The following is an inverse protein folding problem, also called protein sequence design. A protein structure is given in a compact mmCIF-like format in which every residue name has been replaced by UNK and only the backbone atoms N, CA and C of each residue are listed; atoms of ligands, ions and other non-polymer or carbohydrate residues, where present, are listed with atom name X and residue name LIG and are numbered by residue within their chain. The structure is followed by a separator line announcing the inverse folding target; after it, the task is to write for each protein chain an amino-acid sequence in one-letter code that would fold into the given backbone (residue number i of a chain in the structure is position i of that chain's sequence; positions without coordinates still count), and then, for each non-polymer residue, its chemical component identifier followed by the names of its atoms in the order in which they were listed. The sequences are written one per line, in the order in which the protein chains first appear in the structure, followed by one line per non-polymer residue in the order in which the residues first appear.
data_IF_670990240070
#
_entry.id   IF_670990240070
#
_cell.length_a   1.000
_cell.length_b   1.000
_cell.length_c   1.000
_cell.angle_alpha   90.00
_cell.angle_beta   90.00
_cell.angle_gamma   90.00
#
_symmetry.space_group_name_H-M   'P 1'
#
loop_
_entity.id
_entity.type
_entity.pdbx_description
1 polymer ?
#
# COMPACT_ATOMS: atom_id res chain seq x y z
N UNK A 1 1.47 -20.52 12.39
CA UNK A 1 0.82 -20.31 13.48
C UNK A 1 -0.43 -19.60 12.61
N UNK A 2 -0.11 -18.54 11.53
CA UNK A 2 -1.00 -18.03 10.42
C UNK A 2 -1.65 -18.62 9.56
N UNK A 3 -0.83 -19.41 8.93
CA UNK A 3 -1.63 -20.20 8.55
C UNK A 3 -2.27 -21.06 8.21
N UNK A 4 -2.19 -21.68 9.60
CA UNK A 4 -3.27 -22.75 10.16
C UNK A 4 -4.38 -21.41 10.18
N UNK A 5 -3.83 -20.95 11.05
CA UNK A 5 -5.25 -19.78 11.37
C UNK A 5 -6.54 -19.41 10.09
N UNK A 6 -5.64 -19.06 8.87
CA UNK A 6 -6.41 -18.88 7.90
C UNK A 6 -7.05 -19.93 7.53
N UNK A 7 -6.65 -20.81 7.28
CA UNK A 7 -7.18 -22.44 6.79
C UNK A 7 -8.88 -22.54 7.85
N UNK A 8 -8.49 -22.74 8.79
CA UNK A 8 -9.55 -23.13 9.80
C UNK A 8 -10.80 -21.72 10.11
N UNK A 9 -10.54 -20.74 9.85
CA UNK A 9 -11.82 -20.05 9.85
C UNK A 9 -11.97 -19.98 8.96
N UNK A 10 -11.86 -20.25 7.34
CA UNK A 10 -12.22 -20.56 5.93
C UNK A 10 -13.70 -21.77 6.25
N UNK A 11 -12.76 -22.89 6.74
CA UNK A 11 -12.98 -24.14 7.08
C UNK A 11 -14.43 -23.84 7.86
N UNK A 12 -14.13 -23.29 9.06
CA UNK A 12 -15.28 -23.54 10.27
C UNK A 12 -16.37 -22.43 9.37
N UNK A 13 -16.75 -21.92 8.63
CA UNK A 13 -17.30 -20.53 7.89
C UNK A 13 -18.48 -21.26 7.52
N UNK A 14 -17.49 -22.26 6.48
CA UNK A 14 -18.57 -23.54 5.84
C UNK A 14 -19.05 -24.12 6.74
N UNK A 15 -18.85 -24.33 7.25
CA UNK A 15 -19.12 -25.97 7.94
C UNK A 15 -19.89 -25.51 9.13
N UNK A 16 -19.97 -24.19 9.81
CA UNK A 16 -20.65 -23.50 11.04
C UNK A 16 -22.07 -22.74 10.36
N UNK A 17 -21.82 -22.34 9.51
CA UNK A 17 -22.45 -21.32 8.68
C UNK A 17 -23.13 -21.54 7.12
N UNK A 18 -22.22 -22.24 6.39
CA UNK A 18 -22.64 -22.46 5.26
C UNK A 18 -22.09 -21.21 4.08
N UNK A 19 -21.35 -20.58 4.44
CA UNK A 19 -20.68 -19.07 3.90
C UNK A 19 -19.57 -19.19 3.30
N UNK A 20 -19.20 -18.60 2.17
CA UNK A 20 -17.94 -18.76 1.46
C UNK A 20 -17.64 -17.69 1.16
N UNK A 21 -16.08 -17.01 1.58
CA UNK A 21 -15.52 -16.07 1.51
C UNK A 21 -14.79 -16.28 0.21
N UNK A 22 -15.17 -14.65 -0.37
CA UNK A 22 -14.54 -14.45 -1.98
C UNK A 22 -13.66 -13.34 -1.86
N UNK A 23 -13.20 -13.10 -1.15
CA UNK A 23 -11.73 -12.21 -0.67
C UNK A 23 -11.06 -12.49 0.38
N UNK A 24 -9.63 -12.20 0.17
CA UNK A 24 -8.39 -11.95 1.48
C UNK A 24 -7.88 -11.19 1.17
N UNK A 25 -7.58 -10.50 2.62
CA UNK A 25 -6.63 -9.62 2.75
C UNK A 25 -5.99 -9.86 3.31
N UNK A 26 -4.38 -9.66 2.92
CA UNK A 26 -3.09 -9.91 3.48
C UNK A 26 -2.10 -9.19 3.23
N UNK A 27 -1.25 -9.26 4.01
CA UNK A 27 0.20 -9.45 3.55
C UNK A 27 0.88 -9.71 2.01
N UNK A 28 1.32 -9.04 1.35
CA UNK A 28 1.97 -9.50 0.12
C UNK A 28 2.88 -10.88 0.51
N UNK A 29 3.17 -10.87 1.53
CA UNK A 29 4.43 -12.18 1.49
C UNK A 29 4.12 -13.64 2.52
N UNK A 30 2.10 -12.95 2.67
CA UNK A 30 1.90 -14.67 3.42
C UNK A 30 1.49 -15.41 2.74
N UNK A 31 2.10 -17.04 3.05
CA UNK A 31 1.88 -18.08 2.77
C UNK A 31 0.32 -17.95 3.30
N UNK A 32 -0.64 -17.69 4.06
CA UNK A 32 -1.30 -17.83 4.80
C UNK A 32 -2.92 -17.72 3.36
N UNK A 33 -2.60 -17.71 1.82
CA UNK A 33 -3.72 -17.25 1.31
C UNK A 33 -3.26 -18.52 0.23
N UNK A 34 -2.43 -19.01 0.09
CA UNK A 34 -1.83 -20.65 -0.50
C UNK A 34 -2.71 -21.17 -0.01
N UNK A 35 -2.58 -21.72 1.26
CA UNK A 35 -3.27 -22.57 2.25
C UNK A 35 -5.07 -22.44 2.30
N UNK A 36 -5.27 -21.05 1.84
CA UNK A 36 -6.56 -21.02 1.37
C UNK A 36 -7.25 -21.77 0.10
N UNK A 37 -6.32 -21.09 -0.58
CA UNK A 37 -6.20 -21.74 -2.32
C UNK A 37 -6.49 -23.38 -2.58
N UNK A 38 -5.83 -24.04 -1.64
CA UNK A 38 -5.60 -25.63 -1.61
C UNK A 38 -6.77 -25.58 -0.78
N UNK A 39 -7.44 -25.09 -0.67
CA UNK A 39 -9.50 -25.70 -0.11
C UNK A 39 -9.81 -25.75 -0.75
N UNK A 40 -11.01 -26.97 -1.02
CA UNK A 40 -11.72 -27.39 -2.05
C UNK A 40 -12.72 -26.36 -2.29
N UNK A 41 -12.81 -26.10 -3.57
CA UNK A 41 -13.94 -24.97 -3.91
C UNK A 41 -13.63 -23.09 -3.47
N UNK A 42 -12.47 -23.35 -2.86
CA UNK A 42 -11.70 -21.66 -2.94
C UNK A 42 -10.81 -21.37 -3.41
N UNK A 43 -10.69 -21.70 -5.09
CA UNK A 43 -10.21 -21.16 -6.33
C UNK A 43 -10.07 -19.84 -6.92
N UNK A 44 -11.47 -19.18 -6.25
CA UNK A 44 -11.52 -18.13 -6.43
C UNK A 44 -11.47 -16.83 -6.04
N UNK A 45 -11.03 -17.17 -4.80
CA UNK A 45 -10.76 -16.27 -3.59
C UNK A 45 -9.88 -15.59 -4.20
N UNK A 46 -10.33 -13.89 -4.14
CA UNK A 46 -9.34 -12.86 -5.15
C UNK A 46 -8.47 -12.32 -3.74
N UNK A 47 -6.74 -12.22 -3.51
CA UNK A 47 -6.09 -11.68 -2.82
C UNK A 47 -5.84 -10.19 -2.78
N UNK A 48 -6.12 -9.68 -2.16
CA UNK A 48 -5.88 -7.88 -1.87
C UNK A 48 -4.81 -7.53 -1.05
N UNK A 49 -4.34 -6.76 -1.32
CA UNK A 49 -3.56 -6.00 -0.22
C UNK A 49 -3.63 -4.95 0.94
N UNK A 50 -3.34 -5.06 1.60
CA UNK A 50 -3.54 -4.12 3.02
C UNK A 50 -3.08 -3.10 2.87
N UNK A 51 -3.56 -1.61 3.00
CA UNK A 51 -3.08 -0.34 2.96
C UNK A 51 -1.77 -0.36 3.74
N UNK A 52 -1.92 -0.50 4.97
CA UNK A 52 -0.95 -0.73 5.98
C UNK A 52 0.27 -1.01 5.42
N UNK A 53 -0.37 -2.42 4.91
CA UNK A 53 1.02 -3.01 4.25
C UNK A 53 2.11 -2.19 3.07
N UNK A 54 1.02 -1.40 2.02
CA UNK A 54 1.46 -0.66 1.26
C UNK A 54 2.48 0.29 1.79
N UNK A 55 1.82 1.01 2.46
CA UNK A 55 2.60 1.93 3.28
C UNK A 55 3.84 1.55 4.04
N UNK A 56 4.06 0.65 4.41
CA UNK A 56 5.03 -0.34 4.98
C UNK A 56 6.37 -0.35 4.23
N UNK A 57 5.55 -0.69 2.87
CA UNK A 57 7.06 -1.27 2.04
C UNK A 57 7.27 0.35 0.98
N UNK A 58 6.21 1.46 1.40
CA UNK A 58 6.84 2.58 0.97
C UNK A 58 7.67 2.77 2.02
N UNK A 59 7.59 3.24 3.04
CA UNK A 59 8.83 3.80 3.56
C UNK A 59 10.26 2.69 4.18
N UNK A 60 9.82 1.06 3.54
CA UNK A 60 11.26 0.24 3.85
C UNK A 60 11.84 0.78 2.98
N UNK A 61 11.35 0.92 1.27
CA UNK A 61 11.70 0.85 0.42
C UNK A 61 12.69 2.47 -0.31
N UNK A 62 12.29 3.41 0.85
CA UNK A 62 12.88 4.56 0.88
C UNK A 62 13.71 4.67 1.95
N UNK A 63 13.70 3.78 2.92
CA UNK A 63 14.94 3.72 4.24
C UNK A 63 16.24 2.71 3.34
N UNK A 64 15.79 1.65 2.84
CA UNK A 64 16.54 1.21 1.68
C UNK A 64 17.78 1.68 0.80
N UNK A 65 16.91 2.86 -0.06
CA UNK A 65 17.53 3.23 -1.17
C UNK A 65 18.38 5.04 -0.21
N UNK A 66 17.87 5.39 0.46
CA UNK A 66 18.77 6.24 1.62
C UNK A 66 19.67 5.58 1.96
N UNK A 67 19.89 3.97 2.38
CA UNK A 67 20.90 3.47 3.16
C UNK A 67 21.83 3.11 1.77
N UNK A 68 21.63 2.86 0.36
CA UNK A 68 21.97 2.21 -0.62
C UNK A 68 22.93 3.67 -1.51
N UNK A 69 22.66 4.62 -1.68
CA UNK A 69 22.56 6.06 -2.14
C UNK A 69 23.24 6.80 -1.29
N UNK A 70 24.95 7.02 -1.53
CA UNK A 70 25.75 8.12 -1.03
C UNK A 70 25.22 9.41 -0.94
N UNK A 71 24.82 10.39 0.38
CA UNK A 71 24.41 11.56 -0.14
C UNK A 71 22.88 11.39 -0.28
N UNK A 72 22.15 10.54 -0.17
CA UNK A 72 20.61 11.29 -0.61
C UNK A 72 20.39 11.37 1.52
N UNK A 73 20.74 10.81 2.56
CA UNK A 73 20.64 11.04 4.02
C UNK A 73 20.85 12.57 4.65
N UNK A 74 20.58 13.28 5.56
CA UNK A 74 20.88 14.24 6.00
C UNK A 74 19.55 15.35 6.21
N UNK A 75 20.47 15.70 7.08
CA UNK A 75 19.38 17.47 7.14
C UNK A 75 19.10 18.11 6.25
N UNK A 76 17.82 18.27 5.84
CA UNK A 76 17.76 19.21 4.58
C UNK A 76 17.06 18.12 3.17
N UNK A 77 17.39 16.74 3.38
CA UNK A 77 17.34 15.64 2.38
C UNK A 77 16.15 14.86 3.07
N UNK A 78 16.30 13.59 2.30
CA UNK A 78 16.03 12.55 3.04
C UNK A 78 16.46 11.79 4.68
N UNK A 79 15.10 12.04 5.45
CA UNK A 79 14.76 12.23 6.84
C UNK A 79 13.78 10.76 7.08
N UNK A 80 14.37 9.77 7.86
CA UNK A 80 13.17 8.61 8.54
C UNK A 80 11.93 9.91 9.05
N UNK A 81 11.88 10.85 9.41
CA UNK A 81 10.96 11.45 9.72
C UNK A 81 10.10 11.95 8.71
N UNK A 82 10.92 12.95 7.87
CA UNK A 82 10.05 12.53 6.14
C UNK A 82 9.69 11.43 5.53
N UNK A 83 10.43 10.27 5.87
CA UNK A 83 9.85 8.64 4.89
C UNK A 83 8.23 8.81 6.08
N UNK A 84 8.41 8.76 7.21
CA UNK A 84 7.27 8.59 8.02
C UNK A 84 5.96 9.83 8.03
N UNK A 85 6.32 10.81 7.09
CA UNK A 85 5.49 11.75 6.92
C UNK A 85 4.63 11.06 4.94
N UNK A 86 5.80 10.86 4.69
CA UNK A 86 5.42 10.43 2.95
C UNK A 86 4.32 9.05 3.38
N UNK A 87 4.73 7.64 4.05
CA UNK A 87 4.26 6.91 4.36
C UNK A 87 2.33 6.91 4.66
N UNK A 88 2.44 8.31 5.52
CA UNK A 88 0.78 8.27 5.84
C UNK A 88 0.37 9.29 5.12
N UNK A 89 0.91 10.27 4.43
CA UNK A 89 0.53 10.82 3.26
C UNK A 89 -0.25 9.78 1.72
N UNK A 90 1.05 9.04 1.44
CA UNK A 90 0.33 7.52 0.76
C UNK A 90 -0.94 7.17 1.30
N UNK A 91 -0.59 6.77 2.68
CA UNK A 91 -2.05 6.33 2.73
C UNK A 91 -3.27 6.76 2.96
N UNK A 92 -3.20 8.34 3.24
CA UNK A 92 -4.43 9.47 3.11
C UNK A 92 -4.75 9.32 1.85
N UNK A 93 -3.85 9.20 0.34
CA UNK A 93 -4.57 9.63 -0.51
C UNK A 93 -5.12 7.94 -1.03
N UNK A 94 -4.38 6.93 -0.68
CA UNK A 94 -5.28 5.46 -1.16
C UNK A 94 -6.34 5.66 -0.67
N UNK A 95 -6.53 5.81 0.79
CA UNK A 95 -7.58 6.02 1.66
C UNK A 95 -9.24 6.48 1.06
N UNK A 96 -8.70 7.86 0.74
CA UNK A 96 -9.12 9.04 -0.03
C UNK A 96 -9.78 8.79 -1.65
N UNK A 97 -9.56 8.00 -2.07
CA UNK A 97 -9.63 7.57 -3.49
C UNK A 97 -9.92 6.35 -3.47
N UNK A 98 -10.60 5.36 -2.76
CA UNK A 98 -10.83 3.97 -2.32
C UNK A 98 -11.70 3.89 -3.74
N UNK A 99 -11.53 2.92 -5.08
CA UNK A 99 -12.56 2.85 -6.21
C UNK A 99 -12.50 3.88 -7.43
N UNK A 100 -11.37 4.82 -7.53
CA UNK A 100 -11.12 5.45 -8.54
C UNK A 100 -9.51 5.20 -8.47
N UNK A 101 -8.59 4.28 -9.70
CA UNK A 101 -7.58 4.03 -9.36
C UNK A 101 -6.78 5.49 -10.23
N UNK A 102 -7.47 6.08 -11.28
CA UNK A 102 -6.71 7.40 -11.50
C UNK A 102 -6.61 8.44 -10.76
N UNK A 103 -7.71 8.83 -9.83
CA UNK A 103 -7.45 9.66 -8.92
C UNK A 103 -6.64 9.76 -7.49
N UNK A 104 -6.53 8.34 -7.39
CA UNK A 104 -5.55 7.42 -6.49
C UNK A 104 -4.38 7.77 -6.93
N UNK A 105 -3.67 7.64 -7.92
CA UNK A 105 -2.09 8.15 -8.76
C UNK A 105 -1.85 9.75 -8.81
N UNK A 106 -2.97 10.30 -8.80
CA UNK A 106 -2.93 11.77 -8.52
C UNK A 106 -3.10 12.33 -7.38
N UNK A 107 -3.50 11.74 -6.89
CA UNK A 107 -3.70 12.05 -4.99
C UNK A 107 -2.32 11.59 -4.38
N UNK A 108 -1.71 10.21 -4.67
CA UNK A 108 -0.33 9.76 -4.38
C UNK A 108 0.35 10.82 -5.26
N UNK A 109 0.71 10.62 -6.45
CA UNK A 109 2.02 12.21 -6.78
C UNK A 109 1.73 13.21 -6.51
N UNK A 110 0.47 13.76 -6.08
CA UNK A 110 0.27 15.55 -5.58
C UNK A 110 0.50 15.48 -4.49
N UNK A 111 0.63 14.19 -3.49
CA UNK A 111 0.95 14.38 -2.08
C UNK A 111 2.79 14.27 -1.85
N UNK A 112 3.31 13.41 -2.69
CA UNK A 112 4.61 13.15 -2.57
C UNK A 112 5.45 15.09 -3.31
N UNK A 113 4.69 15.33 -4.23
CA UNK A 113 4.89 17.00 -4.64
C UNK A 113 4.87 17.93 -3.35
N UNK A 114 3.60 17.83 -2.90
CA UNK A 114 3.30 18.61 -1.66
C UNK A 114 4.57 18.62 -0.64
N UNK A 115 4.75 17.03 -0.31
CA UNK A 115 6.28 16.98 0.74
C UNK A 115 7.25 17.59 0.20
N UNK A 116 7.96 17.61 -1.28
CA UNK A 116 9.02 18.19 -1.62
C UNK A 116 9.12 19.71 -1.65
N UNK A 117 7.83 20.14 -1.52
CA UNK A 117 7.26 21.39 -1.73
C UNK A 117 8.14 22.28 -0.71
N UNK A 118 8.75 23.60 -0.53
CA UNK A 118 9.25 24.71 0.08
C UNK A 118 8.28 26.19 -0.04
N UNK A 119 8.24 26.70 0.84
CA UNK A 119 7.71 28.10 0.22
C UNK A 119 8.70 28.65 -0.21
N UNK A 120 10.09 28.75 -0.31
CA UNK A 120 10.75 29.15 -1.51
C UNK A 120 10.95 28.51 -2.40
N UNK A 121 10.92 27.28 -2.62
CA UNK A 121 10.88 26.56 -4.22
C UNK A 121 9.21 25.67 -4.33
N UNK A 122 8.00 26.39 -4.56
CA UNK A 122 6.78 25.86 -4.61
C UNK A 122 7.22 24.47 -5.67
N UNK A 123 6.97 22.89 -5.77
CA UNK A 123 7.28 22.16 -6.49
C UNK A 123 5.48 21.98 -6.83
N UNK A 124 4.74 22.94 -7.15
CA UNK A 124 3.50 22.70 -7.82
C UNK A 124 3.22 23.66 -8.69
N UNK A 125 2.49 23.23 -9.75
CA UNK A 125 1.90 23.17 -10.91
C UNK A 125 0.84 22.09 -11.07
N UNK A 126 -0.08 21.47 -10.18
CA UNK A 126 -0.93 20.50 -9.95
C UNK A 126 -1.97 20.48 -11.25
N UNK A 127 -2.13 21.32 -11.83
CA UNK A 127 -3.38 22.06 -13.42
C UNK A 127 -2.83 21.28 -14.06
N UNK A 128 -1.49 21.48 -14.92
CA UNK A 128 -0.76 21.33 -16.28
C UNK A 128 -0.69 19.87 -16.63
N UNK A 129 -0.38 18.92 -15.44
CA UNK A 129 0.17 17.46 -15.59
C UNK A 129 -0.52 16.50 -15.64
N UNK A 130 -1.92 16.39 -15.76
CA UNK A 130 -2.92 15.34 -16.09
C UNK A 130 -3.30 15.59 -17.82
N UNK A 131 -2.39 16.87 -18.60
CA UNK A 131 -2.74 16.71 -19.88
C UNK A 131 -1.18 15.74 -20.52
N UNK A 132 -0.59 15.78 -19.71
CA UNK A 132 0.86 15.10 -20.23
C UNK A 132 1.09 13.51 -19.75
N UNK A 133 0.42 12.85 -19.08
CA UNK A 133 0.16 11.32 -19.11
C UNK A 133 -0.92 10.80 -19.14
N UNK A 134 -1.67 11.11 -19.95
CA UNK A 134 -2.93 9.83 -20.77
C UNK A 134 -2.59 9.96 -21.79
#
# INVERSE_FOLDING_TARGET
METVGAYRIFERSEANRSLRYTSHYGDGDSKAFNNVKDIDGYDSVVKYECIGHVQKRVGSRLRKLKKSTKGLGGKGKLTDKFIDTLQNYFGIAIRSNVGNLSNMQTAVISAFFHCCSTDKNPCMDNALLIRYMV
#
